data_IF_041671910283
#
_entry.id   IF_041671910283
#
_cell.length_a   1.000
_cell.length_b   1.000
_cell.length_c   1.000
_cell.angle_alpha   90.00
_cell.angle_beta   90.00
_cell.angle_gamma   90.00
#
_symmetry.space_group_name_H-M   'P 1'
#
loop_
_entity.id
_entity.type
_entity.pdbx_description
1 polymer ?
#
# COMPACT_ATOMS: atom_id res chain seq x y z
N UNK A 1 -5.19 -27.02 -6.29
CA UNK A 1 -3.94 -25.43 -6.58
C UNK A 1 -4.26 -24.20 -5.77
N UNK A 2 -5.49 -23.79 -5.61
CA UNK A 2 -5.70 -22.56 -4.65
C UNK A 2 -5.37 -23.05 -2.98
N UNK A 3 -5.64 -23.90 -2.74
CA UNK A 3 -5.50 -24.36 -1.66
C UNK A 3 -4.39 -24.66 -0.74
N UNK A 4 -3.10 -24.54 -1.71
CA UNK A 4 -1.78 -25.00 -1.35
C UNK A 4 -1.44 -23.02 -1.21
N UNK A 5 -1.75 -22.29 -1.75
CA UNK A 5 -1.30 -21.33 -1.87
C UNK A 5 -1.69 -20.62 -0.81
N UNK A 6 -2.88 -20.80 -0.10
CA UNK A 6 -3.57 -20.52 1.03
C UNK A 6 -2.87 -20.79 2.23
N UNK A 7 -2.18 -21.86 2.49
CA UNK A 7 -1.36 -22.23 3.59
C UNK A 7 0.04 -21.59 3.66
N UNK A 8 0.59 -21.35 2.40
CA UNK A 8 2.06 -20.36 1.97
C UNK A 8 1.60 -19.01 2.69
N UNK A 9 0.52 -18.59 2.32
CA UNK A 9 0.09 -16.93 2.81
C UNK A 9 0.02 -17.64 4.28
N UNK A 10 -0.91 -18.13 4.98
CA UNK A 10 -1.09 -18.56 6.10
C UNK A 10 0.07 -18.56 7.33
N UNK A 11 1.25 -19.32 6.61
CA UNK A 11 2.84 -19.85 7.28
C UNK A 11 3.38 -18.07 7.41
N UNK A 12 3.56 -17.32 6.08
CA UNK A 12 3.75 -16.13 5.41
C UNK A 12 3.31 -15.39 6.97
N UNK A 13 2.15 -14.90 6.72
CA UNK A 13 1.32 -14.39 8.14
C UNK A 13 1.80 -14.97 9.58
N UNK A 14 1.79 -16.26 9.78
CA UNK A 14 2.50 -16.51 10.98
C UNK A 14 3.77 -15.81 11.21
N UNK A 15 4.59 -16.80 10.56
CA UNK A 15 5.83 -15.93 10.18
C UNK A 15 6.10 -14.75 10.89
N UNK A 16 5.50 -13.55 10.11
CA UNK A 16 5.41 -12.64 10.24
C UNK A 16 5.21 -11.76 11.33
N UNK A 17 3.82 -12.25 12.02
CA UNK A 17 3.45 -11.88 13.21
C UNK A 17 4.21 -12.36 14.58
N UNK A 18 4.72 -13.46 14.28
CA UNK A 18 6.31 -14.07 15.59
C UNK A 18 7.43 -13.18 15.35
N UNK A 19 7.75 -12.40 14.02
CA UNK A 19 8.59 -11.45 14.08
C UNK A 19 8.56 -10.20 14.67
N UNK A 20 7.14 -10.07 14.82
CA UNK A 20 6.89 -8.53 15.49
C UNK A 20 6.76 -8.71 17.01
N UNK A 21 6.70 -9.85 17.59
CA UNK A 21 6.58 -10.80 18.75
C UNK A 21 7.74 -10.84 19.01
N UNK A 22 8.66 -11.22 18.71
CA UNK A 22 10.43 -11.46 18.96
C UNK A 22 10.91 -10.00 18.85
N UNK A 23 10.60 -9.33 17.64
CA UNK A 23 11.08 -7.68 17.93
C UNK A 23 10.35 -6.72 19.11
N UNK A 24 9.46 -7.30 19.50
CA UNK A 24 9.08 -6.45 20.80
C UNK A 24 9.30 -6.64 22.13
N UNK A 25 9.44 -8.15 22.06
CA UNK A 25 10.34 -8.71 23.16
C UNK A 25 11.66 -8.55 23.49
N UNK A 26 12.41 -8.27 21.93
CA UNK A 26 13.94 -7.93 22.19
C UNK A 26 14.06 -6.71 22.44
N UNK A 27 13.19 -5.52 22.07
CA UNK A 27 13.07 -4.06 22.92
C UNK A 27 12.65 -4.04 24.11
N UNK A 28 11.60 -4.92 24.71
CA UNK A 28 11.95 -4.85 26.08
C UNK A 28 13.23 -5.47 26.71
N UNK A 29 13.38 -6.69 26.14
CA UNK A 29 14.87 -7.45 26.99
C UNK A 29 15.79 -6.19 27.14
N UNK A 30 16.37 -5.28 25.95
CA UNK A 30 17.53 -4.20 25.78
C UNK A 30 16.92 -3.03 26.36
N UNK A 31 15.41 -2.64 26.71
CA UNK A 31 15.31 -1.64 27.90
C UNK A 31 15.79 -2.13 29.45
N UNK A 32 15.22 -2.87 29.65
CA UNK A 32 15.63 -3.48 30.92
C UNK A 32 16.72 -3.94 31.06
N UNK A 33 17.65 -4.10 30.41
CA UNK A 33 19.08 -4.36 30.05
C UNK A 33 20.18 -2.71 30.73
N UNK A 34 19.42 -2.20 29.68
CA UNK A 34 19.84 -0.71 29.87
C UNK A 34 19.68 0.17 31.38
N UNK A 35 18.64 -0.35 31.35
CA UNK A 35 17.66 0.50 32.82
C UNK A 35 18.84 -0.37 34.12
N UNK A 36 18.99 -1.54 34.10
CA UNK A 36 20.25 -1.98 35.05
C UNK A 36 21.48 -1.78 34.93
N UNK A 37 22.20 -0.88 33.84
CA UNK A 37 23.28 -0.58 33.45
C UNK A 37 23.50 0.75 34.41
N UNK A 38 22.55 1.62 34.84
CA UNK A 38 22.41 2.65 35.52
C UNK A 38 22.65 4.14 34.48
N UNK A 39 22.14 3.89 32.95
CA UNK A 39 22.27 4.58 32.16
C UNK A 39 21.29 5.66 32.25
N UNK A 40 21.55 7.13 32.23
CA UNK A 40 20.35 8.11 32.67
C UNK A 40 18.63 8.01 32.05
N UNK A 41 18.21 7.77 32.46
CA UNK A 41 16.45 7.24 32.17
C UNK A 41 15.92 7.63 31.36
N UNK A 42 16.28 9.18 30.88
CA UNK A 42 15.49 9.90 30.11
C UNK A 42 16.51 9.14 28.49
N UNK A 43 17.46 8.86 28.17
CA UNK A 43 18.15 8.43 26.96
C UNK A 43 17.47 7.01 26.61
N UNK A 44 17.15 6.37 27.76
CA UNK A 44 16.97 4.19 27.82
C UNK A 44 15.31 4.88 27.21
N UNK A 45 14.56 5.45 27.67
CA UNK A 45 13.22 5.85 27.57
C UNK A 45 12.73 6.33 26.22
N UNK A 46 13.71 7.40 25.74
CA UNK A 46 13.47 7.64 24.16
C UNK A 46 14.24 6.59 22.88
N UNK A 47 15.04 5.65 23.64
CA UNK A 47 15.42 4.61 22.56
C UNK A 47 14.47 3.87 22.66
N UNK A 48 13.84 3.69 23.33
CA UNK A 48 12.63 2.61 23.63
C UNK A 48 11.60 2.90 22.42
N UNK A 49 10.90 4.14 22.86
CA UNK A 49 10.08 4.70 21.99
C UNK A 49 10.02 4.83 20.76
N UNK A 50 11.53 5.62 20.39
CA UNK A 50 11.64 5.09 18.66
C UNK A 50 11.81 3.76 18.57
N UNK A 51 11.93 2.57 19.05
CA UNK A 51 11.70 1.46 18.59
C UNK A 51 10.88 1.14 18.76
N UNK A 52 9.72 1.52 19.50
CA UNK A 52 8.11 0.97 19.43
C UNK A 52 7.87 1.68 18.31
N UNK A 53 7.84 3.29 17.98
CA UNK A 53 7.38 3.54 16.63
C UNK A 53 8.21 2.71 15.26
N UNK A 54 9.03 2.31 15.63
CA UNK A 54 9.85 2.07 13.90
C UNK A 54 8.97 0.35 14.30
N UNK A 55 8.49 -0.28 15.00
CA UNK A 55 7.82 -1.63 14.60
C UNK A 55 6.55 -0.85 14.43
N UNK A 56 6.08 -0.25 15.17
CA UNK A 56 4.26 0.35 14.52
C UNK A 56 4.21 0.61 13.36
N UNK A 57 5.09 2.10 12.63
CA UNK A 57 5.57 2.30 11.65
C UNK A 57 5.81 1.20 10.53
N UNK A 58 6.63 0.02 10.85
CA UNK A 58 6.92 -0.65 10.11
C UNK A 58 5.93 -1.93 9.62
N UNK A 59 5.11 -2.16 10.65
CA UNK A 59 3.56 -2.53 10.85
C UNK A 59 2.93 -1.92 9.58
N UNK A 60 2.53 -0.66 9.50
CA UNK A 60 1.66 -0.02 9.02
C UNK A 60 1.99 -0.16 7.20
N UNK A 61 3.22 0.28 6.97
CA UNK A 61 4.24 0.14 5.78
C UNK A 61 3.69 -1.15 5.31
N UNK A 62 4.05 -2.15 5.87
CA UNK A 62 3.69 -3.40 5.37
C UNK A 62 2.12 -4.11 4.75
N UNK A 63 1.31 -3.36 6.02
CA UNK A 63 -0.09 -3.63 5.63
C UNK A 63 -0.77 -3.11 4.93
N UNK A 64 -0.36 -1.69 4.67
CA UNK A 64 0.11 -1.05 2.95
C UNK A 64 0.10 -1.68 1.84
N UNK A 65 1.41 -2.11 2.13
CA UNK A 65 2.13 -2.64 0.84
C UNK A 65 1.61 -4.45 0.12
N UNK A 66 1.09 -5.07 1.31
CA UNK A 66 0.59 -6.51 1.44
C UNK A 66 -0.93 -6.40 0.90
N UNK A 67 -1.72 -5.67 1.79
CA UNK A 67 -3.44 -5.35 1.94
C UNK A 67 -3.78 -4.33 0.51
N UNK A 68 -3.72 -3.21 1.62
CA UNK A 68 -4.49 -2.11 0.72
C UNK A 68 -3.87 -1.88 -0.91
N UNK A 69 -2.98 -1.24 -0.98
CA UNK A 69 -2.20 -0.96 -2.37
C UNK A 69 -2.31 -2.27 -3.27
N UNK A 70 -2.27 -3.63 -3.17
CA UNK A 70 -2.64 -4.68 -4.12
C UNK A 70 -3.86 -4.83 -4.28
N UNK A 71 -4.71 -4.99 -3.37
CA UNK A 71 -6.30 -4.50 -3.57
C UNK A 71 -6.67 -3.44 -4.44
N UNK A 72 -6.32 -2.02 -3.74
CA UNK A 72 -6.85 -1.47 -4.89
C UNK A 72 -6.64 -1.05 -6.35
N UNK A 73 -5.06 -2.11 -6.31
CA UNK A 73 -4.94 -1.53 -7.62
C UNK A 73 -5.07 -2.99 -8.42
N UNK A 74 -5.44 -3.99 -7.74
CA UNK A 74 -6.12 -5.01 -8.97
C UNK A 74 -7.45 -5.08 -8.87
N UNK A 75 -8.13 -4.12 -8.15
CA UNK A 75 -9.82 -3.96 -8.08
C UNK A 75 -10.12 -2.83 -9.56
N UNK A 76 -9.04 -1.90 -9.27
CA UNK A 76 -9.02 -1.41 -10.57
C UNK A 76 -8.08 -1.61 -11.99
N UNK A 77 -7.47 -2.55 -11.89
CA UNK A 77 -6.73 -3.01 -13.67
C UNK A 77 -7.78 -4.21 -13.39
N UNK A 78 -8.39 -4.94 -12.19
CA UNK A 78 -9.75 -5.74 -13.25
C UNK A 78 -10.98 -5.22 -13.67
N UNK A 79 -11.62 -3.89 -12.73
CA UNK A 79 -12.40 -3.54 -13.72
C UNK A 79 -11.92 -2.31 -14.66
N UNK A 80 -11.18 -1.89 -14.74
CA UNK A 80 -10.61 -1.41 -16.04
C UNK A 80 -10.23 -2.62 -17.74
N UNK A 81 -10.06 -3.92 -17.65
CA UNK A 81 -10.01 -4.66 -18.31
C UNK A 81 -11.14 -5.49 -18.83
N UNK A 82 -12.42 -5.23 -17.71
CA UNK A 82 -13.76 -6.12 -17.79
C UNK A 82 -15.10 -4.99 -17.60
N UNK A 83 -14.80 -3.87 -17.55
CA UNK A 83 -15.82 -2.48 -17.30
C UNK A 83 -16.89 -3.36 -18.33
N UNK A 84 -17.03 -3.24 -19.53
CA UNK A 84 -17.78 -3.61 -20.82
C UNK A 84 -18.60 -4.80 -19.98
N UNK A 85 -18.02 -5.54 -20.03
CA UNK A 85 -18.63 -6.92 -19.42
C UNK A 85 -19.73 -6.90 -17.75
N UNK A 86 -19.14 -5.51 -17.09
CA UNK A 86 -19.99 -5.75 -15.94
C UNK A 86 -21.44 -5.12 -15.94
N UNK A 87 -22.35 -5.66 -15.57
CA UNK A 87 -23.64 -5.09 -15.41
C UNK A 87 -23.79 -3.61 -14.55
N UNK A 88 -24.23 -2.71 -14.66
CA UNK A 88 -24.77 -1.72 -13.55
C UNK A 88 -24.27 -2.09 -12.49
N UNK A 89 -25.02 -3.71 -11.44
CA UNK A 89 -25.14 -3.74 -10.22
C UNK A 89 -23.50 -4.09 -9.75
N UNK A 90 -22.22 -4.79 -11.00
CA UNK A 90 -21.44 -5.05 -11.02
C UNK A 90 -20.46 -4.08 -10.89
N UNK A 91 -20.83 -2.93 -11.64
CA UNK A 91 -19.74 -1.79 -11.34
C UNK A 91 -19.56 -1.13 -9.80
N UNK A 92 -21.53 -1.33 -9.68
CA UNK A 92 -21.64 -0.34 -8.16
C UNK A 92 -20.75 -1.07 -7.04
N UNK A 93 -20.75 -2.77 -7.73
CA UNK A 93 -20.58 -3.71 -6.60
C UNK A 93 -18.23 -3.49 -6.37
N UNK A 94 -18.27 -3.03 -7.57
CA UNK A 94 -16.60 -2.96 -7.60
C UNK A 94 -16.18 -1.91 -7.10
N UNK A 95 -17.28 -0.84 -7.43
CA UNK A 95 -16.82 0.46 -6.51
C UNK A 95 -16.85 0.46 -4.90
N UNK A 96 -17.72 0.23 -4.72
CA UNK A 96 -17.66 -0.20 -3.17
C UNK A 96 -16.88 -1.44 -2.41
N UNK A 97 -16.14 -1.94 -3.25
CA UNK A 97 -15.13 -2.85 -2.84
C UNK A 97 -13.37 -1.93 -2.95
N UNK A 98 -14.08 -1.01 -3.69
CA UNK A 98 -12.34 -0.36 -4.08
C UNK A 98 -12.87 0.85 -2.67
N UNK A 99 -13.80 1.65 -2.40
CA UNK A 99 -13.96 2.58 -1.29
C UNK A 99 -13.84 1.67 -0.06
N UNK A 100 -14.22 0.67 -0.14
CA UNK A 100 -13.81 0.11 1.13
C UNK A 100 -13.00 -0.11 1.70
N UNK A 101 -11.80 -0.47 0.12
CA UNK A 101 -10.11 -0.70 0.44
C UNK A 101 -9.57 0.17 1.07
N UNK A 102 -10.12 1.52 0.08
CA UNK A 102 -9.41 3.15 0.39
C UNK A 102 -9.72 3.09 2.25
N UNK A 103 -11.23 3.29 2.42
CA UNK A 103 -11.49 3.70 3.69
C UNK A 103 -10.80 2.78 4.63
N UNK A 104 -10.24 1.75 4.28
CA UNK A 104 -9.42 0.90 5.53
C UNK A 104 -7.90 1.40 5.44
N UNK A 105 -7.36 1.72 4.36
CA UNK A 105 -5.63 2.96 4.15
C UNK A 105 -6.29 3.87 4.74
N UNK A 106 -7.57 5.09 4.50
CA UNK A 106 -7.22 5.86 5.08
C UNK A 106 -7.44 6.33 6.50
N UNK A 107 -8.54 5.23 7.23
CA UNK A 107 -8.20 4.35 8.35
C UNK A 107 -6.65 4.32 8.90
N UNK A 108 -5.52 3.63 8.96
CA UNK A 108 -4.50 3.52 8.63
C UNK A 108 -3.92 4.37 8.31
N UNK A 109 -4.12 5.18 7.75
CA UNK A 109 -3.48 6.36 7.86
C UNK A 109 -3.67 7.66 9.21
N UNK A 110 -4.92 7.77 9.50
CA UNK A 110 -5.60 8.40 10.74
C UNK A 110 -4.85 7.92 12.20
N UNK A 111 -4.90 6.71 11.79
CA UNK A 111 -3.86 5.99 13.24
C UNK A 111 -2.43 6.04 13.19
N UNK A 112 -1.99 6.35 12.13
CA UNK A 112 -0.38 6.46 12.06
C UNK A 112 -0.39 7.98 12.29
N UNK A 113 -0.95 9.04 11.92
CA UNK A 113 -1.11 10.15 12.31
C UNK A 113 -1.36 10.01 13.98
N UNK A 114 -1.94 10.01 14.64
CA UNK A 114 -2.06 9.51 16.19
C UNK A 114 -0.92 9.13 16.46
N UNK A 115 -0.12 8.69 15.88
CA UNK A 115 1.67 8.09 16.71
C UNK A 115 2.62 9.10 16.78
N UNK A 116 1.92 10.68 15.89
CA UNK A 116 2.81 11.39 16.12
C UNK A 116 2.88 11.79 17.56
N UNK A 117 4.48 11.66 18.04
CA UNK A 117 4.46 12.74 19.48
C UNK A 117 5.56 13.97 19.24
N UNK A 118 5.14 14.86 20.13
CA UNK A 118 5.50 15.99 20.07
C UNK A 118 7.44 16.17 20.81
N UNK A 119 7.16 15.18 21.64
CA UNK A 119 8.72 15.17 21.99
C UNK A 119 10.12 14.88 21.71
N UNK A 120 10.04 15.13 20.35
CA UNK A 120 11.22 15.02 18.88
C UNK A 120 10.74 15.31 17.71
N UNK A 121 11.51 15.81 17.10
CA UNK A 121 10.87 15.84 15.56
C UNK A 121 10.77 14.85 14.86
N UNK A 122 12.13 13.77 15.34
CA UNK A 122 11.92 12.09 14.38
C UNK A 122 10.60 12.30 14.50
N UNK A 123 10.07 11.40 16.20
CA UNK A 123 8.52 11.01 16.75
C UNK A 123 7.88 11.57 15.88
N UNK A 124 7.87 12.89 15.59
CA UNK A 124 6.42 13.70 14.94
C UNK A 124 6.92 13.53 13.33
N UNK A 125 7.48 13.71 12.70
CA UNK A 125 7.58 13.45 11.33
C UNK A 125 8.01 12.56 10.82
N UNK A 126 8.24 10.94 11.33
CA UNK A 126 8.01 9.72 10.44
C UNK A 126 6.94 9.07 10.56
N UNK A 127 5.72 9.61 11.36
CA UNK A 127 4.22 9.32 11.30
C UNK A 127 3.88 10.11 10.41
N UNK A 128 3.91 11.23 10.37
CA UNK A 128 3.15 12.21 9.50
C UNK A 128 3.84 11.87 8.25
N UNK A 129 4.62 11.67 8.30
CA UNK A 129 5.62 11.08 6.25
C UNK A 129 4.68 10.34 5.93
N UNK A 130 4.99 9.03 6.74
CA UNK A 130 4.26 8.21 6.37
C UNK A 130 2.90 8.14 6.05
N UNK A 131 1.88 8.69 6.55
CA UNK A 131 0.47 9.38 6.70
C UNK A 131 0.09 10.03 4.95
N UNK A 132 0.62 10.67 5.25
CA UNK A 132 1.10 12.01 4.01
C UNK A 132 1.45 10.81 2.76
N UNK A 133 1.99 10.32 2.91
CA UNK A 133 2.46 8.97 1.49
C UNK A 133 1.09 8.36 1.37
N UNK A 134 0.49 7.62 2.08
CA UNK A 134 -0.44 6.99 2.20
C UNK A 134 -1.56 8.09 1.83
N UNK A 135 -1.73 8.94 2.67
CA UNK A 135 -2.89 9.78 1.79
C UNK A 135 -2.67 10.32 0.14
N UNK A 136 -1.57 10.31 -0.15
CA UNK A 136 -1.42 11.03 -1.59
C UNK A 136 -1.35 9.33 -2.42
N UNK A 137 -0.80 8.41 -2.46
CA UNK A 137 -1.20 6.78 -2.90
C UNK A 137 -2.62 6.76 -3.00
N UNK A 138 -3.77 6.92 -1.96
CA UNK A 138 -4.89 6.81 -1.91
C UNK A 138 -5.90 7.31 -3.32
N UNK A 139 -5.27 9.29 -2.85
CA UNK A 139 -5.73 10.07 -3.76
C UNK A 139 -5.59 10.00 -5.12
N UNK A 140 -4.34 9.32 -5.58
CA UNK A 140 -3.78 9.20 -6.40
C UNK A 140 -4.32 7.94 -7.40
N UNK A 141 -4.55 6.68 -6.80
CA UNK A 141 -5.24 5.63 -7.14
C UNK A 141 -7.01 6.07 -7.68
N UNK A 142 -7.42 6.59 -6.21
CA UNK A 142 -9.22 6.98 -6.74
C UNK A 142 -9.18 8.09 -7.49
N UNK A 143 -8.13 8.73 -7.88
CA UNK A 143 -8.20 9.80 -8.81
C UNK A 143 -8.50 8.64 -10.36
N UNK A 144 -7.53 7.92 -10.48
CA UNK A 144 -7.28 7.23 -11.57
C UNK A 144 -8.80 6.17 -11.65
N UNK A 145 -9.05 5.74 -10.74
CA UNK A 145 -10.02 4.25 -10.57
C UNK A 145 -11.39 5.80 -10.75
N UNK A 146 -11.94 6.87 -10.71
CA UNK A 146 -12.78 7.66 -11.14
C UNK A 146 -12.86 7.67 -12.39
N UNK A 147 -11.50 8.34 -13.05
CA UNK A 147 -11.36 8.96 -14.54
C UNK A 147 -11.76 7.55 -15.64
N UNK A 148 -11.30 6.24 -14.77
CA UNK A 148 -11.59 5.11 -15.37
C UNK A 148 -13.18 4.97 -15.88
N UNK A 149 -14.14 5.63 -15.12
CA UNK A 149 -15.73 5.75 -16.04
C UNK A 149 -15.65 6.42 -16.61
N UNK A 150 -15.04 7.07 -17.47
CA UNK A 150 -15.45 8.41 -17.96
C UNK A 150 -14.49 8.18 -19.14
N UNK A 151 -13.25 7.38 -19.54
CA UNK A 151 -12.74 7.04 -20.59
C UNK A 151 -13.15 6.18 -21.49
N UNK A 152 -13.20 5.89 -22.53
CA UNK A 152 -13.56 5.23 -23.45
C UNK A 152 -13.44 4.05 -23.31
N UNK A 153 -11.95 3.67 -22.95
CA UNK A 153 -11.46 2.48 -22.77
C UNK A 153 -11.06 1.71 -21.59
N UNK A 154 -11.55 3.02 -20.77
CA UNK A 154 -11.73 2.45 -19.19
C UNK A 154 -10.05 2.58 -18.51
N UNK A 155 -9.08 3.30 -18.92
CA UNK A 155 -7.78 3.15 -18.78
C UNK A 155 -7.61 4.70 -18.85
N UNK A 156 -6.67 5.13 -17.87
CA UNK A 156 -6.24 6.58 -17.60
C UNK A 156 -4.74 6.30 -17.37
N UNK A 157 -3.69 7.12 -18.18
CA UNK A 157 -2.81 7.54 -17.47
C UNK A 157 -2.46 8.83 -16.74
N UNK A 158 -2.00 8.55 -15.77
CA UNK A 158 -1.49 9.80 -14.63
C UNK A 158 -0.05 10.55 -15.08
N UNK A 159 0.50 9.56 -16.47
CA UNK A 159 1.87 10.27 -16.72
C UNK A 159 1.65 11.29 -17.59
N UNK A 160 0.61 11.19 -18.50
CA UNK A 160 -0.44 11.64 -19.79
C UNK A 160 -1.26 12.84 -19.57
N UNK A 161 -1.49 12.81 -18.29
CA UNK A 161 -2.84 12.96 -17.52
C UNK A 161 -4.53 12.80 -18.69
N UNK A 162 -3.85 11.69 -19.70
CA UNK A 162 -4.86 11.81 -20.48
C UNK A 162 -5.67 9.90 -20.65
N UNK A 163 -6.68 9.70 -21.35
CA UNK A 163 -7.11 8.54 -21.35
C UNK A 163 -6.05 7.95 -22.42
N UNK A 164 -5.91 6.65 -22.25
CA UNK A 164 -5.16 5.46 -23.06
C UNK A 164 -5.89 5.81 -24.59
N UNK A 165 -5.54 5.60 -26.07
CA UNK A 165 -5.73 5.40 -26.92
C UNK A 165 -5.73 3.58 -27.12
N UNK A 166 -6.82 3.04 -27.69
CA UNK A 166 -6.85 1.63 -28.09
C UNK A 166 -5.11 1.23 -28.89
N UNK A 167 -4.85 2.08 -29.12
CA UNK A 167 -3.56 1.85 -30.29
C UNK A 167 -2.49 1.45 -29.74
N UNK A 168 -2.04 2.36 -28.49
CA UNK A 168 -1.06 2.19 -27.58
C UNK A 168 -1.46 0.95 -26.38
N UNK A 169 -2.64 0.64 -26.17
CA UNK A 169 -3.06 -0.36 -25.68
C UNK A 169 -2.69 -2.14 -26.16
N UNK A 170 -3.24 -1.87 -27.73
CA UNK A 170 -2.65 -2.90 -28.32
C UNK A 170 -1.27 -3.64 -28.31
N UNK A 171 -0.58 -2.19 -28.79
CA UNK A 171 0.66 -2.61 -28.88
C UNK A 171 1.57 -3.01 -27.50
N UNK A 172 1.02 -2.87 -26.60
CA UNK A 172 1.73 -3.38 -25.49
C UNK A 172 1.38 -4.43 -25.09
N UNK A 173 -0.19 -4.92 -25.72
CA UNK A 173 -0.71 -6.38 -25.56
C UNK A 173 0.08 -7.57 -26.44
N UNK A 174 0.80 -6.70 -27.69
CA UNK A 174 1.01 -7.42 -28.68
C UNK A 174 2.70 -7.56 -28.52
N UNK A 175 3.36 -6.31 -27.44
CA UNK A 175 4.68 -6.77 -27.15
C UNK A 175 5.15 -7.77 -25.96
N UNK A 176 3.75 -7.70 -24.88
CA UNK A 176 3.58 -9.14 -23.78
C UNK A 176 3.56 -9.90 -24.77
N UNK A 177 3.01 -10.55 -26.03
CA UNK A 177 2.99 -11.96 -26.33
C UNK A 177 3.90 -12.23 -27.28
N UNK A 178 5.06 -11.02 -27.75
CA UNK A 178 6.34 -11.27 -28.37
C UNK A 178 7.09 -10.50 -28.04
N UNK A 179 8.14 -11.03 -27.21
CA UNK A 179 9.11 -9.98 -26.62
C UNK A 179 9.88 -9.42 -27.63
N UNK A 180 9.99 -9.59 -29.00
CA UNK A 180 10.77 -9.43 -30.12
C UNK A 180 10.14 -7.85 -30.54
N UNK A 181 9.19 -7.24 -30.49
CA UNK A 181 8.24 -6.41 -30.66
C UNK A 181 8.69 -5.22 -30.15
N UNK A 182 9.18 -4.15 -31.38
CA UNK A 182 9.23 -2.48 -30.92
C UNK A 182 8.15 -2.41 -30.10
N UNK A 183 8.27 -2.31 -28.86
CA UNK A 183 7.19 -1.01 -28.17
C UNK A 183 7.29 0.20 -28.60
N UNK A 184 6.00 0.70 -29.69
CA UNK A 184 6.11 2.33 -30.43
C UNK A 184 6.48 3.22 -29.15
N UNK A 185 7.04 4.17 -29.18
CA UNK A 185 8.11 5.31 -28.15
C UNK A 185 7.07 5.81 -27.33
N UNK A 186 5.54 5.87 -27.61
CA UNK A 186 3.98 6.30 -27.01
C UNK A 186 3.70 5.33 -26.18
N UNK A 187 3.52 3.87 -26.36
CA UNK A 187 3.38 2.82 -25.52
C UNK A 187 4.45 2.36 -24.30
N UNK A 188 5.84 2.62 -24.26
CA UNK A 188 6.70 3.16 -23.39
C UNK A 188 6.36 4.16 -22.43
N UNK A 189 5.72 5.13 -22.25
CA UNK A 189 5.26 6.18 -21.43
C UNK A 189 3.73 6.03 -20.99
N UNK A 190 3.58 4.73 -20.69
CA UNK A 190 2.49 4.12 -20.32
C UNK A 190 2.65 3.90 -18.94
#
# INVERSE_FOLDING_TARGET
>A
AMASSGVVAAEWAASSYAKVLFTELAGEFAYAGKKQQGGGTSAAQQAEETAKLHIQVAAVVRDMLLHHLPYMYLTQAFFSLRFDSFSPGGRAKVAASFALSAGGALGTAGRTLGMARCGSCYLAFTPLAIASTILAVVFVLAVKFVTNFTCPLHVYSLQTFSCVDGADIAGVVDAAADPSAVLPRSAAAL
#
